data_IF_121283101084
#
_entry.id   IF_121283101084
#
_cell.length_a   1.000
_cell.length_b   1.000
_cell.length_c   1.000
_cell.angle_alpha   90.00
_cell.angle_beta   90.00
_cell.angle_gamma   90.00
#
_symmetry.space_group_name_H-M   'P 1'
#
loop_
_entity.id
_entity.type
_entity.pdbx_description
1 polymer ?
#
# COMPACT_ATOMS: atom_id res chain seq x y z
N UNK A 1 -24.95 -32.48 -15.18
CA UNK A 1 -24.96 -31.67 -14.29
C UNK A 1 -23.74 -30.23 -14.29
N UNK A 2 -24.54 -29.49 -14.33
CA UNK A 2 -23.90 -27.82 -14.24
C UNK A 2 -23.44 -27.28 -12.73
N UNK A 3 -22.08 -27.25 -12.44
CA UNK A 3 -22.46 -26.16 -11.11
C UNK A 3 -21.35 -25.11 -12.05
N UNK A 4 -21.86 -24.07 -11.78
CA UNK A 4 -20.70 -23.13 -12.44
C UNK A 4 -20.85 -21.95 -11.88
N UNK A 5 -19.35 -21.81 -10.95
CA UNK A 5 -19.38 -21.02 -9.43
C UNK A 5 -19.39 -19.49 -10.37
N UNK A 6 -20.36 -18.76 -10.25
CA UNK A 6 -20.73 -17.33 -10.59
C UNK A 6 -19.86 -16.36 -9.26
N UNK A 7 -18.98 -15.80 -9.67
CA UNK A 7 -18.56 -14.61 -8.88
C UNK A 7 -19.38 -13.15 -9.06
N UNK A 8 -19.84 -13.22 -7.85
CA UNK A 8 -20.79 -11.79 -8.17
C UNK A 8 -19.95 -10.71 -7.80
N UNK A 9 -19.59 -9.98 -8.75
CA UNK A 9 -18.92 -8.63 -8.24
C UNK A 9 -20.10 -7.67 -8.21
N UNK A 10 -20.16 -7.29 -6.61
CA UNK A 10 -20.64 -6.01 -5.66
C UNK A 10 -20.31 -4.82 -6.72
N UNK A 11 -20.66 -4.32 -7.63
CA UNK A 11 -20.05 -3.09 -8.25
C UNK A 11 -21.24 -1.99 -7.15
N UNK A 12 -20.87 -1.51 -6.03
CA UNK A 12 -21.65 -0.43 -5.42
C UNK A 12 -21.42 1.50 -5.92
N UNK A 13 -22.41 1.32 -6.69
CA UNK A 13 -22.09 3.03 -7.70
C UNK A 13 -23.17 3.44 -6.18
N UNK A 14 -22.06 4.42 -5.60
CA UNK A 14 -22.76 5.29 -4.68
C UNK A 14 -22.92 6.87 -5.46
N UNK A 15 -24.17 7.21 -5.61
CA UNK A 15 -24.79 8.40 -6.48
C UNK A 15 -24.84 9.68 -5.60
N UNK A 16 -24.18 10.31 -5.71
CA UNK A 16 -23.59 11.49 -4.59
C UNK A 16 -24.53 12.53 -5.55
N UNK A 17 -25.37 12.86 -4.61
CA UNK A 17 -26.13 14.16 -5.01
C UNK A 17 -25.11 15.50 -4.63
N UNK A 18 -24.35 15.73 -5.90
CA UNK A 18 -24.01 17.33 -5.53
C UNK A 18 -24.77 18.49 -5.70
N UNK A 19 -25.64 18.90 -4.24
CA UNK A 19 -26.10 20.05 -4.28
C UNK A 19 -25.66 21.37 -3.77
N UNK A 20 -25.15 21.94 -5.34
CA UNK A 20 -24.72 23.21 -5.01
C UNK A 20 -25.42 24.15 -4.25
N UNK A 21 -25.29 25.14 -3.05
CA UNK A 21 -26.55 25.89 -2.96
C UNK A 21 -25.47 26.17 -1.80
N UNK A 22 -25.62 28.01 -1.61
CA UNK A 22 -24.75 29.15 -0.94
C UNK A 22 -25.14 28.53 0.44
N UNK A 23 -24.10 29.03 1.50
CA UNK A 23 -24.02 28.95 2.28
C UNK A 23 -25.08 29.84 3.23
N UNK A 24 -26.31 29.04 4.11
CA UNK A 24 -26.96 29.84 4.82
C UNK A 24 -26.20 29.85 6.17
N UNK A 25 -25.54 31.15 6.89
CA UNK A 25 -25.39 31.50 7.95
C UNK A 25 -26.56 31.49 8.93
N UNK A 26 -27.11 30.56 9.47
CA UNK A 26 -28.12 30.42 10.24
C UNK A 26 -27.09 30.21 12.05
N UNK A 27 -27.31 31.76 12.23
CA UNK A 27 -27.14 31.58 14.06
C UNK A 27 -28.19 30.50 14.47
N UNK A 28 -27.62 29.64 14.81
CA UNK A 28 -28.56 28.82 16.14
C UNK A 28 -27.47 27.09 16.24
N UNK A 29 -27.22 27.11 17.28
CA UNK A 29 -26.63 25.38 17.22
C UNK A 29 -27.94 24.41 17.72
N UNK A 30 -28.13 24.00 16.27
CA UNK A 30 -29.13 23.39 16.24
C UNK A 30 -28.80 21.93 16.57
N UNK A 31 -28.99 21.12 17.72
CA UNK A 31 -28.62 20.08 18.30
C UNK A 31 -28.75 18.92 17.35
N UNK A 32 -30.05 18.81 16.45
CA UNK A 32 -29.65 18.01 15.40
C UNK A 32 -28.98 17.92 14.27
N UNK A 33 -28.18 18.95 13.97
CA UNK A 33 -27.04 19.50 13.08
C UNK A 33 -25.67 18.40 13.74
N UNK A 34 -25.51 18.97 14.99
CA UNK A 34 -24.33 18.38 16.29
C UNK A 34 -24.55 16.94 16.22
N UNK A 35 -25.26 16.29 16.10
CA UNK A 35 -26.15 14.90 15.98
C UNK A 35 -25.67 13.81 15.00
N UNK A 36 -25.92 15.21 13.62
CA UNK A 36 -25.85 14.41 12.76
C UNK A 36 -24.23 14.50 12.35
N UNK A 37 -23.22 15.35 12.86
CA UNK A 37 -21.99 14.97 12.30
C UNK A 37 -21.24 14.03 13.06
N UNK A 38 -21.76 13.86 14.28
CA UNK A 38 -21.38 12.54 15.33
C UNK A 38 -21.48 11.33 14.74
N UNK A 39 -22.54 11.59 14.13
CA UNK A 39 -22.62 10.35 13.32
C UNK A 39 -22.17 9.75 12.00
N UNK A 40 -21.80 10.96 11.48
CA UNK A 40 -20.87 11.03 10.09
C UNK A 40 -19.64 10.73 10.75
N UNK A 41 -19.14 11.67 12.06
CA UNK A 41 -17.73 11.06 12.37
C UNK A 41 -17.75 9.55 12.83
N UNK A 42 -18.57 8.84 13.53
CA UNK A 42 -18.59 7.57 13.49
C UNK A 42 -18.67 6.72 12.48
N UNK A 43 -19.27 6.79 11.19
CA UNK A 43 -19.51 6.21 10.16
C UNK A 43 -17.81 6.39 9.73
N UNK A 44 -17.19 7.41 9.39
CA UNK A 44 -15.48 7.62 9.35
C UNK A 44 -14.70 6.88 9.98
N UNK A 45 -14.96 6.78 11.21
CA UNK A 45 -13.92 5.92 12.06
C UNK A 45 -14.26 4.21 11.64
N UNK A 46 -15.75 3.98 11.57
CA UNK A 46 -15.74 2.64 10.80
C UNK A 46 -14.82 2.46 9.49
N UNK A 47 -15.39 3.55 8.47
CA UNK A 47 -14.96 2.92 7.40
C UNK A 47 -13.18 3.31 7.50
N UNK A 48 -12.82 3.67 8.23
CA UNK A 48 -11.07 3.94 8.75
C UNK A 48 -10.55 2.75 9.36
N UNK A 49 -11.65 1.77 9.89
CA UNK A 49 -10.77 0.70 10.93
C UNK A 49 -10.80 -0.36 9.91
N UNK A 50 -12.36 -0.26 9.08
CA UNK A 50 -12.53 -1.11 7.92
C UNK A 50 -11.07 -1.49 6.81
N UNK A 51 -10.58 0.42 6.48
CA UNK A 51 -9.01 0.72 5.90
C UNK A 51 -7.99 -0.38 6.72
N UNK A 52 -7.28 -0.31 7.68
CA UNK A 52 -6.54 -0.60 9.27
C UNK A 52 -6.73 -2.31 8.58
N UNK A 53 -7.90 -2.66 8.65
CA UNK A 53 -8.06 -4.53 8.90
C UNK A 53 -7.46 -4.63 7.07
N UNK A 54 -7.78 -3.83 6.21
CA UNK A 54 -7.67 -4.43 4.87
C UNK A 54 -6.24 -4.18 4.33
N UNK A 55 -5.68 -3.02 4.64
CA UNK A 55 -3.57 -2.88 5.36
C UNK A 55 -3.19 -4.01 6.32
N UNK A 56 -3.82 -4.26 7.03
CA UNK A 56 -3.13 -5.54 7.37
C UNK A 56 -3.51 -6.80 6.93
N UNK A 57 -4.23 -7.22 6.47
CA UNK A 57 -5.04 -8.31 5.66
C UNK A 57 -3.69 -8.35 5.08
N UNK A 58 -3.15 -7.25 3.93
CA UNK A 58 -2.40 -7.48 2.80
C UNK A 58 -1.00 -7.46 3.67
N UNK A 59 -0.64 -7.01 4.77
CA UNK A 59 1.04 -6.92 5.13
C UNK A 59 0.77 -8.67 5.31
N UNK A 60 0.32 -9.34 5.88
CA UNK A 60 0.06 -10.39 6.06
C UNK A 60 -0.03 -11.38 5.26
N UNK A 61 -0.39 -11.03 4.00
CA UNK A 61 -0.39 -11.81 2.89
C UNK A 61 1.46 -11.67 1.87
N UNK A 62 1.29 -10.54 2.23
CA UNK A 62 2.83 -10.27 1.93
C UNK A 62 3.89 -11.05 2.39
N UNK A 63 3.40 -11.26 3.76
CA UNK A 63 4.63 -12.00 4.53
C UNK A 63 4.53 -13.70 4.51
N UNK A 64 3.55 -13.99 4.06
CA UNK A 64 3.30 -15.51 3.54
C UNK A 64 4.18 -15.36 2.94
N UNK A 65 3.69 -14.32 1.43
CA UNK A 65 4.31 -14.86 -0.23
C UNK A 65 5.68 -14.10 0.37
N UNK A 66 6.64 -13.87 1.20
CA UNK A 66 7.82 -13.71 1.14
C UNK A 66 8.43 -14.90 1.86
N UNK A 67 7.79 -15.64 2.84
CA UNK A 67 8.34 -16.45 3.81
C UNK A 67 9.05 -16.06 5.05
N UNK A 68 8.56 -14.30 5.44
CA UNK A 68 8.74 -13.85 6.54
C UNK A 68 7.79 -14.26 7.54
N UNK A 69 8.48 -15.05 8.29
CA UNK A 69 8.19 -15.61 9.96
C UNK A 69 8.24 -14.41 11.03
N UNK A 70 8.26 -13.30 10.52
CA UNK A 70 8.51 -12.02 11.34
C UNK A 70 7.98 -10.79 10.53
N UNK A 71 7.31 -10.27 10.63
CA UNK A 71 6.77 -8.85 9.79
C UNK A 71 7.36 -7.86 10.40
N UNK A 72 7.64 -7.76 11.55
CA UNK A 72 7.94 -6.24 12.18
C UNK A 72 9.36 -6.47 11.98
N UNK A 73 9.96 -7.63 12.22
CA UNK A 73 11.76 -7.61 11.83
C UNK A 73 11.76 -7.03 10.23
N UNK A 74 10.80 -7.68 9.46
CA UNK A 74 10.96 -7.61 8.40
C UNK A 74 11.20 -5.92 7.74
N UNK A 75 9.71 -5.62 8.80
CA UNK A 75 9.79 -4.26 8.21
C UNK A 75 10.50 -3.22 8.69
N UNK A 76 11.45 -3.56 10.05
CA UNK A 76 11.99 -2.87 10.75
C UNK A 76 13.50 -2.80 10.08
N UNK A 77 13.71 -4.01 8.76
CA UNK A 77 14.75 -4.45 8.47
C UNK A 77 14.23 -2.99 7.02
N UNK A 78 14.01 -3.38 5.90
CA UNK A 78 13.23 -2.92 5.10
C UNK A 78 13.04 -1.24 5.29
N UNK A 79 12.81 -0.77 6.32
CA UNK A 79 12.90 0.71 6.52
C UNK A 79 14.25 1.61 6.18
N UNK A 80 13.86 2.61 5.33
CA UNK A 80 14.66 3.26 4.82
C UNK A 80 15.29 2.66 3.32
N UNK A 81 14.87 1.36 2.92
CA UNK A 81 14.98 0.76 1.53
C UNK A 81 14.36 1.50 0.28
N UNK A 82 13.11 2.22 0.36
CA UNK A 82 12.73 3.30 -0.61
C UNK A 82 13.57 4.57 -0.45
N UNK A 83 14.37 5.13 0.79
CA UNK A 83 15.22 5.99 1.18
C UNK A 83 16.43 5.92 -0.02
N UNK A 84 16.75 4.57 -0.03
CA UNK A 84 18.05 4.15 -0.15
C UNK A 84 17.86 4.11 -1.43
N UNK A 85 16.89 3.04 -2.14
CA UNK A 85 16.75 3.87 -3.94
C UNK A 85 16.27 4.89 -4.41
N UNK A 86 15.63 5.69 -3.92
CA UNK A 86 15.71 6.87 -4.09
C UNK A 86 16.78 7.78 -4.04
N UNK A 87 17.74 7.51 -3.72
CA UNK A 87 19.67 7.77 -3.77
C UNK A 87 20.32 6.94 -4.79
N UNK A 88 19.89 5.83 -5.56
CA UNK A 88 19.92 5.10 -6.66
C UNK A 88 19.75 5.70 -7.85
N UNK A 89 18.77 6.54 -8.01
CA UNK A 89 17.77 7.12 -9.20
C UNK A 89 18.71 8.02 -9.46
N UNK A 90 18.33 7.66 -11.11
CA UNK A 90 18.82 8.79 -11.87
C UNK A 90 18.10 9.91 -12.19
N UNK A 91 18.83 10.89 -12.56
CA UNK A 91 17.63 12.68 -12.21
C UNK A 91 16.81 12.20 -13.72
N UNK A 92 15.45 12.61 -13.12
CA UNK A 92 14.95 12.12 -14.19
C UNK A 92 13.61 10.67 -14.29
N UNK A 93 14.76 9.77 -13.64
CA UNK A 93 14.00 8.42 -13.31
C UNK A 93 12.98 8.47 -12.28
N UNK A 94 11.85 7.72 -12.23
CA UNK A 94 10.99 7.48 -11.28
C UNK A 94 11.29 6.45 -11.04
N UNK A 95 11.06 6.07 -9.42
CA UNK A 95 11.21 4.89 -8.75
C UNK A 95 10.41 3.78 -9.62
N UNK A 96 9.26 3.87 -10.16
CA UNK A 96 8.59 2.58 -11.06
C UNK A 96 9.59 2.09 -11.53
N UNK A 97 10.27 3.45 -12.47
CA UNK A 97 11.33 2.79 -13.83
C UNK A 97 12.18 2.32 -13.00
N UNK A 98 13.01 2.97 -12.21
CA UNK A 98 14.06 1.96 -11.40
C UNK A 98 14.18 0.53 -11.08
N UNK A 99 12.98 0.43 -10.13
CA UNK A 99 12.23 -1.06 -10.02
C UNK A 99 11.81 -1.85 -11.07
N UNK A 100 11.20 -1.19 -12.21
CA UNK A 100 10.95 -1.81 -13.29
C UNK A 100 12.36 -2.23 -14.27
N UNK A 101 13.60 -1.49 -14.53
CA UNK A 101 14.29 -1.68 -15.02
C UNK A 101 15.71 -2.58 -14.35
N UNK A 102 15.63 -2.43 -13.02
CA UNK A 102 16.33 -3.64 -11.97
C UNK A 102 17.88 -2.74 -11.78
N UNK A 103 18.02 -1.29 -12.42
CA UNK A 103 19.50 -0.78 -12.19
C UNK A 103 20.43 -0.67 -13.40
N UNK A 104 20.94 -0.79 -13.12
CA UNK A 104 22.62 -1.06 -13.77
C UNK A 104 23.11 -2.14 -13.16
N UNK A 105 23.71 -3.09 -13.32
CA UNK A 105 24.33 -4.51 -12.89
C UNK A 105 25.12 -3.86 -11.66
N UNK A 106 24.81 -4.62 -10.64
CA UNK A 106 25.61 -4.25 -9.46
C UNK A 106 25.27 -2.54 -8.51
N UNK A 107 24.51 -2.29 -9.37
CA UNK A 107 24.08 -0.94 -8.67
C UNK A 107 23.04 -1.34 -7.07
N UNK A 108 22.36 -2.61 -6.97
CA UNK A 108 21.86 -3.14 -5.89
C UNK A 108 22.59 -4.00 -5.23
N UNK A 109 23.70 -4.18 -5.28
CA UNK A 109 24.80 -4.92 -4.64
C UNK A 109 24.57 -4.14 -3.02
N UNK A 110 24.86 -2.84 -2.79
CA UNK A 110 25.22 -3.02 -1.60
C UNK A 110 23.90 -2.40 -0.96
N UNK A 111 22.38 -2.51 -1.13
CA UNK A 111 21.33 -2.79 -0.71
C UNK A 111 21.14 -4.44 -0.44
N UNK A 112 21.62 -5.39 -1.34
CA UNK A 112 21.47 -6.94 -1.21
C UNK A 112 22.65 -7.53 0.07
N UNK A 113 23.63 -6.79 0.19
CA UNK A 113 24.33 -7.30 1.31
C UNK A 113 23.96 -6.31 2.70
N UNK A 114 23.25 -5.10 2.50
CA UNK A 114 22.40 -4.46 3.73
C UNK A 114 21.12 -5.55 4.32
N UNK A 115 20.17 -5.84 3.64
CA UNK A 115 19.04 -6.59 4.06
C UNK A 115 18.77 -7.63 3.88
N UNK A 116 18.61 -8.11 4.83
CA UNK A 116 18.79 -9.92 4.81
C UNK A 116 17.42 -10.44 4.30
N UNK A 117 16.59 -9.64 4.16
CA UNK A 117 15.67 -9.89 3.26
C UNK A 117 15.53 -10.50 2.05
N UNK A 118 17.02 -10.38 1.24
CA UNK A 118 17.87 -10.62 0.12
C UNK A 118 18.28 -12.17 -0.11
N UNK A 119 18.46 -12.76 1.28
CA UNK A 119 19.05 -14.11 1.66
C UNK A 119 17.92 -15.29 0.88
N UNK A 120 16.77 -15.16 0.33
CA UNK A 120 16.26 -15.96 0.01
C UNK A 120 16.32 -16.36 -1.33
N UNK A 121 17.06 -15.70 -2.14
CA UNK A 121 17.04 -15.28 -3.63
C UNK A 121 18.40 -16.09 -3.54
N UNK A 122 18.50 -17.69 -3.79
CA UNK A 122 19.34 -18.74 -3.94
C UNK A 122 20.95 -18.24 -4.53
N UNK A 123 21.75 -18.01 -3.99
CA UNK A 123 23.21 -17.44 -4.42
C UNK A 123 23.73 -18.71 -5.44
N UNK A 124 23.43 -19.97 -5.56
CA UNK A 124 24.31 -20.89 -6.53
C UNK A 124 23.42 -20.82 -8.00
N UNK A 125 22.35 -20.34 -8.21
CA UNK A 125 21.85 -20.05 -9.64
C UNK A 125 21.98 -18.89 -10.33
N UNK A 126 22.86 -19.22 -10.98
CA UNK A 126 24.04 -18.13 -12.35
C UNK A 126 22.68 -17.24 -12.85
N UNK A 127 23.55 -15.51 -12.83
CA UNK A 127 23.11 -14.93 -13.69
C UNK A 127 22.02 -14.09 -13.22
N UNK A 128 21.19 -13.76 -14.51
CA UNK A 128 19.71 -12.83 -14.70
C UNK A 128 18.87 -13.43 -14.27
N UNK A 129 18.58 -14.73 -13.55
CA UNK A 129 17.71 -15.52 -12.49
C UNK A 129 18.19 -15.19 -11.30
N UNK A 130 19.10 -14.77 -10.36
CA UNK A 130 19.43 -14.25 -9.22
C UNK A 130 19.13 -12.90 -8.95
N UNK A 131 19.46 -11.87 -10.63
CA UNK A 131 18.74 -10.54 -10.47
C UNK A 131 17.77 -10.09 -10.34
N UNK A 132 16.91 -11.30 -11.45
CA UNK A 132 14.84 -11.06 -11.10
C UNK A 132 14.42 -11.45 -10.10
N UNK A 133 15.21 -12.73 -9.10
CA UNK A 133 14.55 -12.70 -8.24
C UNK A 133 14.87 -11.62 -6.64
N UNK A 134 16.10 -10.94 -6.84
CA UNK A 134 16.33 -9.64 -6.23
C UNK A 134 15.43 -8.40 -6.13
N UNK A 135 15.14 -8.34 -7.51
CA UNK A 135 14.66 -7.35 -7.73
C UNK A 135 12.59 -7.79 -7.55
N UNK A 136 11.89 -8.94 -7.65
CA UNK A 136 10.96 -9.33 -7.08
C UNK A 136 11.29 -8.89 -5.48
N UNK A 137 12.39 -9.43 -4.74
CA UNK A 137 12.33 -9.14 -3.01
C UNK A 137 12.36 -7.96 -3.06
N UNK A 138 12.90 -6.41 -3.35
CA UNK A 138 12.97 -5.47 -3.60
C UNK A 138 11.85 -4.99 -4.06
N UNK A 139 10.75 -5.31 -4.88
CA UNK A 139 9.39 -4.90 -4.90
C UNK A 139 8.13 -4.88 -3.63
N UNK A 140 8.37 -6.19 -2.81
CA UNK A 140 7.95 -6.92 -2.30
C UNK A 140 7.96 -5.65 -0.81
N UNK A 141 9.38 -5.67 -0.51
CA UNK A 141 9.99 -4.88 0.36
C UNK A 141 9.57 -3.35 0.76
N UNK A 142 9.50 -2.82 -0.52
CA UNK A 142 8.87 -1.56 -0.58
C UNK A 142 7.47 -1.71 -0.31
N UNK A 143 7.29 -2.48 -1.39
CA UNK A 143 5.53 -2.56 -0.79
C UNK A 143 5.23 -2.78 0.64
N UNK A 144 5.84 -3.52 1.24
CA UNK A 144 5.59 -3.32 2.33
C UNK A 144 5.64 -2.04 3.18
N UNK A 145 7.13 -1.19 3.09
CA UNK A 145 7.06 0.22 3.82
C UNK A 145 6.49 1.49 3.53
N UNK A 146 5.77 1.49 2.20
CA UNK A 146 5.07 2.02 1.54
C UNK A 146 3.50 1.62 2.55
N UNK A 147 3.14 0.15 2.88
CA UNK A 147 2.01 0.40 3.62
C UNK A 147 2.13 0.04 4.85
N UNK A 148 3.26 0.45 5.57
CA UNK A 148 3.50 0.35 6.97
C UNK A 148 3.37 1.96 7.29
N UNK A 149 3.99 2.73 5.97
CA UNK A 149 4.17 4.45 6.38
C UNK A 149 2.51 4.60 6.10
N UNK A 150 1.69 4.10 5.35
CA UNK A 150 0.61 4.35 5.21
C UNK A 150 -0.60 4.32 6.31
N UNK A 151 -0.10 3.01 6.73
CA UNK A 151 -0.74 2.39 7.82
C UNK A 151 -1.21 3.26 9.21
N UNK A 152 0.42 4.65 9.75
CA UNK A 152 0.79 4.92 10.58
C UNK A 152 -0.24 5.77 10.06
N UNK A 153 -0.66 6.64 8.97
CA UNK A 153 -0.93 8.11 8.94
C UNK A 153 -2.04 7.83 8.54
N UNK A 154 -2.54 6.74 8.34
CA UNK A 154 -4.17 6.35 8.77
C UNK A 154 -4.85 6.22 10.15
N UNK A 155 -4.28 5.67 11.12
CA UNK A 155 -4.05 5.34 12.42
C UNK A 155 -4.02 6.85 13.18
N UNK A 156 -2.97 7.83 12.85
CA UNK A 156 -2.96 8.93 12.93
C UNK A 156 -4.01 9.92 12.61
N UNK A 157 -4.75 10.03 11.26
CA UNK A 157 -5.94 11.05 10.79
C UNK A 157 -6.86 10.32 12.03
N UNK A 158 -7.32 8.96 12.07
CA UNK A 158 -8.08 8.69 13.28
C UNK A 158 -7.92 8.87 14.26
N UNK A 159 -7.07 8.89 14.88
CA UNK A 159 -7.01 9.72 16.14
C UNK A 159 -7.21 11.14 15.94
N UNK A 160 -7.12 11.97 15.36
CA UNK A 160 -7.19 13.31 15.06
C UNK A 160 -8.84 13.39 15.17
N UNK A 161 -9.74 12.68 14.30
CA UNK A 161 -11.04 12.12 13.49
C UNK A 161 -11.75 12.20 15.47
N UNK A 162 -10.91 11.51 15.80
CA UNK A 162 -11.72 11.12 17.77
C UNK A 162 -11.87 11.90 18.30
N UNK A 163 -10.88 12.60 18.37
CA UNK A 163 -10.09 13.98 18.88
C UNK A 163 -11.30 14.40 19.10
N UNK A 164 -11.34 15.41 17.18
CA UNK A 164 -12.23 16.03 17.27
C UNK A 164 -13.64 15.78 17.35
N UNK A 165 -14.00 14.36 17.36
CA UNK A 165 -15.23 14.26 17.35
C UNK A 165 -15.92 14.45 18.70
N UNK A 166 -14.95 14.03 20.05
CA UNK A 166 -15.17 14.39 21.21
C UNK A 166 -15.59 15.70 21.71
N UNK A 167 -14.89 16.82 20.88
CA UNK A 167 -14.59 17.94 20.99
C UNK A 167 -16.05 18.84 20.88
N UNK A 168 -16.24 18.45 19.54
CA UNK A 168 -17.88 18.47 18.97
C UNK A 168 -19.24 18.41 20.44
N UNK A 169 -18.81 16.91 20.83
CA UNK A 169 -19.44 16.51 21.72
C UNK A 169 -19.22 16.80 22.98
N UNK A 170 -18.49 17.94 23.28
CA UNK A 170 -19.14 18.50 24.30
C UNK A 170 -18.60 20.10 24.36
N UNK A 171 -18.62 20.84 23.01
CA UNK A 171 -18.66 22.09 22.91
C UNK A 171 -20.22 22.41 22.99
N UNK A 172 -20.42 23.61 23.45
CA UNK A 172 -21.93 24.32 23.72
C UNK A 172 -21.78 25.49 22.93
N UNK A 173 -20.56 26.05 21.74
CA UNK A 173 -20.99 26.89 20.90
C UNK A 173 -21.08 26.31 19.60
N UNK A 174 -22.30 26.94 18.68
CA UNK A 174 -22.34 26.61 17.47
C UNK A 174 -21.37 26.65 16.45
N UNK A 175 -20.50 27.81 16.86
CA UNK A 175 -19.45 28.05 15.94
C UNK A 175 -18.82 27.16 16.21
N UNK A 176 -17.55 26.96 16.64
CA UNK A 176 -16.98 25.83 17.25
C UNK A 176 -16.84 24.39 17.19
N UNK A 177 -18.53 24.29 16.81
CA UNK A 177 -18.83 22.63 16.87
C UNK A 177 -18.55 22.91 15.21
N UNK A 178 -19.47 23.75 14.56
CA UNK A 178 -19.16 23.97 12.94
C UNK A 178 -17.53 24.19 12.36
N UNK A 179 -16.91 24.63 12.84
CA UNK A 179 -15.20 24.37 12.78
C UNK A 179 -14.81 23.38 12.81
N UNK A 180 -14.97 22.73 14.00
CA UNK A 180 -14.56 21.38 14.07
C UNK A 180 -15.64 20.04 13.23
N UNK A 181 -16.38 20.55 12.76
CA UNK A 181 -16.95 19.63 11.80
C UNK A 181 -16.20 19.86 10.27
N UNK A 182 -16.47 21.18 10.05
CA UNK A 182 -14.98 21.02 9.08
C UNK A 182 -13.88 20.44 8.62
N UNK A 183 -12.73 20.75 9.81
CA UNK A 183 -11.39 20.03 10.22
C UNK A 183 -12.02 18.74 10.07
N UNK A 184 -12.86 18.26 10.90
CA UNK A 184 -13.06 16.10 10.76
C UNK A 184 -13.58 16.28 9.21
N UNK A 185 -14.66 16.83 8.03
CA UNK A 185 -14.74 16.95 7.08
C UNK A 185 -13.09 16.73 5.92
N UNK A 186 -12.76 17.47 6.33
CA UNK A 186 -11.36 17.76 5.46
C UNK A 186 -10.25 16.31 5.78
N UNK A 187 -10.31 15.80 6.96
CA UNK A 187 -9.66 14.69 7.74
C UNK A 187 -10.30 13.42 6.91
N UNK A 188 -11.26 13.36 6.66
CA UNK A 188 -12.08 12.39 5.80
C UNK A 188 -11.30 12.20 4.24
N UNK A 189 -11.52 13.31 3.70
CA UNK A 189 -10.63 13.64 2.38
C UNK A 189 -9.15 13.08 2.20
N UNK A 190 -8.83 13.20 3.22
CA UNK A 190 -7.30 12.69 3.46
C UNK A 190 -7.04 11.33 3.48
N UNK A 191 -7.76 10.75 4.45
CA UNK A 191 -8.06 9.34 4.73
C UNK A 191 -8.23 8.50 3.46
N UNK A 192 -9.56 9.09 2.37
CA UNK A 192 -9.40 8.87 1.49
C UNK A 192 -9.08 8.72 0.25
N UNK A 193 -8.10 10.08 0.21
CA UNK A 193 -6.95 10.29 -0.55
C UNK A 193 -5.45 8.76 -0.27
N UNK A 194 -5.25 9.11 1.23
CA UNK A 194 -4.14 7.88 1.72
C UNK A 194 -4.94 6.53 1.32
N UNK A 195 -5.95 6.25 1.49
CA UNK A 195 -6.16 4.99 0.60
C UNK A 195 -6.39 4.51 -0.66
N UNK A 196 -6.73 5.35 -1.22
CA UNK A 196 -6.22 5.50 -2.70
C UNK A 196 -4.96 5.68 -3.34
N UNK A 197 -4.16 6.23 -2.57
CA UNK A 197 -2.63 6.11 -2.83
C UNK A 197 -2.22 4.87 -2.46
N UNK A 198 -2.63 3.94 -1.13
CA UNK A 198 -2.51 2.85 -0.88
C UNK A 198 -2.60 1.46 -2.31
N UNK A 199 -4.19 1.96 -2.35
CA UNK A 199 -4.69 0.90 -3.41
C UNK A 199 -3.92 0.90 -5.01
N UNK A 200 -3.80 1.97 -5.34
CA UNK A 200 -3.21 2.75 -6.56
C UNK A 200 -1.22 2.04 -6.72
N UNK A 201 -1.08 2.37 -5.14
CA UNK A 201 0.61 1.27 -4.88
C UNK A 201 0.32 -0.17 -4.95
N UNK A 202 -0.62 -0.82 -4.60
CA UNK A 202 -0.69 -2.29 -5.15
C UNK A 202 -0.73 -2.95 -5.50
N UNK A 203 -1.62 -1.99 -6.38
CA UNK A 203 -2.20 -2.19 -7.84
C UNK A 203 -0.94 -2.31 -8.84
N UNK A 204 0.01 -0.89 -8.75
CA UNK A 204 1.13 -0.83 -9.29
C UNK A 204 2.46 -1.90 -9.14
N UNK A 205 2.58 -2.40 -7.69
CA UNK A 205 3.43 -3.57 -7.70
C UNK A 205 2.83 -4.50 -7.76
N UNK A 206 1.77 -5.40 -8.03
CA UNK A 206 1.31 -6.49 -8.27
C UNK A 206 1.48 -6.51 -10.07
N UNK A 207 1.44 -5.76 -10.51
CA UNK A 207 1.46 -5.46 -12.23
C UNK A 207 2.85 -5.71 -12.01
N UNK A 208 3.88 -4.83 -11.50
CA UNK A 208 5.64 -4.91 -11.71
C UNK A 208 5.75 -6.78 -11.30
N UNK A 209 5.22 -7.29 -10.47
CA UNK A 209 5.62 -8.59 -9.72
C UNK A 209 5.06 -9.54 -10.56
N UNK A 210 4.15 -9.18 -11.65
CA UNK A 210 3.58 -10.36 -13.24
C UNK A 210 4.66 -10.19 -13.76
N UNK A 211 4.98 -9.14 -14.29
CA UNK A 211 6.00 -8.61 -15.07
C UNK A 211 7.27 -9.83 -14.92
N UNK A 212 8.32 -9.36 -13.75
CA UNK A 212 9.03 -10.07 -13.18
C UNK A 212 8.59 -11.61 -13.03
N UNK A 213 7.65 -12.25 -12.81
CA UNK A 213 7.75 -13.67 -12.79
C UNK A 213 7.77 -14.23 -14.18
N UNK A 214 6.85 -13.30 -15.44
CA UNK A 214 6.85 -13.70 -16.43
C UNK A 214 8.52 -14.00 -17.05
N UNK A 215 9.10 -12.50 -16.49
CA UNK A 215 10.98 -12.30 -17.31
C UNK A 215 11.63 -14.09 -16.31
N UNK A 216 11.20 -14.33 -15.13
CA UNK A 216 12.06 -15.41 -15.19
C UNK A 216 11.70 -16.61 -15.31
N UNK A 217 10.25 -16.91 -15.52
CA UNK A 217 10.16 -18.06 -15.91
C UNK A 217 10.77 -17.97 -17.83
N UNK A 218 10.66 -16.49 -18.36
CA UNK A 218 11.59 -16.93 -19.85
C UNK A 218 13.16 -17.36 -19.34
N UNK A 219 13.84 -16.56 -18.71
CA UNK A 219 15.17 -16.34 -18.33
C UNK A 219 15.65 -18.04 -17.54
N UNK A 220 14.57 -18.04 -17.07
CA UNK A 220 14.29 -20.23 -16.71
C UNK A 220 14.47 -21.38 -18.15
N UNK A 221 13.68 -20.90 -19.12
CA UNK A 221 13.43 -21.59 -20.30
C UNK A 221 14.49 -21.68 -20.78
N UNK A 222 15.37 -20.14 -20.86
CA UNK A 222 16.50 -20.22 -21.84
C UNK A 222 17.65 -20.46 -21.55
N UNK A 223 17.98 -20.65 -20.22
CA UNK A 223 18.87 -21.38 -19.42
C UNK A 223 18.65 -22.86 -19.22
N UNK A 224 17.85 -23.09 -19.51
CA UNK A 224 17.17 -24.80 -19.86
C UNK A 224 17.89 -25.13 -21.33
N UNK A 225 17.32 -24.78 -22.37
CA UNK A 225 17.97 -24.65 -23.67
C UNK A 225 19.30 -24.48 -24.02
N UNK A 226 20.12 -23.38 -22.91
CA UNK A 226 21.67 -22.93 -23.09
C UNK A 226 21.96 -24.13 -22.76
N UNK A 227 21.30 -25.11 -21.75
CA UNK A 227 22.32 -25.89 -20.77
C UNK A 227 23.08 -26.81 -21.56
N UNK A 228 24.32 -26.93 -21.42
CA UNK A 228 25.38 -28.31 -22.20
C UNK A 228 24.17 -29.53 -21.78
N UNK A 229 24.39 -30.33 -23.34
CA UNK A 229 24.15 -31.57 -22.98
C UNK A 229 24.67 -32.85 -22.53
N UNK A 230 23.99 -33.36 -21.31
CA UNK A 230 24.91 -34.63 -20.75
C UNK A 230 25.40 -35.39 -21.56
N UNK A 231 26.70 -34.90 -21.82
CA UNK A 231 27.35 -36.41 -23.22
C UNK A 231 27.70 -37.80 -21.82
N UNK A 232 27.14 -38.35 -21.66
CA UNK A 232 27.00 -40.05 -20.94
C UNK A 232 28.21 -40.37 -21.84
N UNK A 233 29.38 -40.65 -21.18
CA UNK A 233 30.70 -41.61 -21.96
C UNK A 233 30.07 -43.05 -20.80
N UNK A 234 29.89 -43.79 -22.49
CA UNK A 234 29.79 -45.21 -22.41
C UNK A 234 31.22 -45.58 -21.90
#
# INVERSE_FOLDING_TARGET
MKRRFHALIFACVMASPLTHAGIPVLVDADPLREAEWLKEAQRWMQTAQHYQSQIQAYKDQLATATGVRDIADFVDQAKSLKSDLEQLRRPGQTLNDLLRSGGTAGQFDALYAKYRVFDTCNAEQSGRYAETCKQLVINKAIQFEQTDEIQEQVSQTLGEINSLSNRIALSKDSKESQDLANSIQLKSVMLNTLTDQWEMSVKAAEKREKVLEDERVKHWNQQQLDAPTLKFHE
#
